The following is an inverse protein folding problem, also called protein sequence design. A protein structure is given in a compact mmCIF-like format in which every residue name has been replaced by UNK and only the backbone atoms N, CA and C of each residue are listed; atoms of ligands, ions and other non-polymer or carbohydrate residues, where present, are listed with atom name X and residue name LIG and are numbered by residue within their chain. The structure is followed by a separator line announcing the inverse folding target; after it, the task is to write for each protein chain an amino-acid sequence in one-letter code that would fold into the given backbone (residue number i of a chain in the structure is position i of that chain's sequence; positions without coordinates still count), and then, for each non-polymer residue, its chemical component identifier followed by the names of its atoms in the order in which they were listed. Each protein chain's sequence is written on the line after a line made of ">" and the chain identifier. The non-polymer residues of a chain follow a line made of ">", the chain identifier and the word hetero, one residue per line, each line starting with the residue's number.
data_IF_233658068731
#
_entry.id   IF_233658068731
#
_cell.length_a   1.000
_cell.length_b   1.000
_cell.length_c   1.000
_cell.angle_alpha   90.00
_cell.angle_beta   90.00
_cell.angle_gamma   90.00
#
_symmetry.space_group_name_H-M   'P 1'
#
loop_
_entity.id
_entity.type
_entity.pdbx_description
1 polymer ?
#
# COMPACT_ATOMS: atom_id res chain seq x y z
N UNK A 1 -31.46 1.96 58.14
CA UNK A 1 -31.36 3.22 57.02
C UNK A 1 -29.67 2.79 56.25
N UNK A 2 -29.60 2.20 55.39
CA UNK A 2 -30.23 1.62 53.92
C UNK A 2 -29.55 0.55 53.68
N UNK A 3 -29.74 -0.32 52.90
CA UNK A 3 -29.41 -1.74 52.54
C UNK A 3 -29.13 -1.45 50.57
N UNK A 4 -28.09 -1.99 50.87
CA UNK A 4 -27.19 -2.29 49.29
C UNK A 4 -27.91 -3.34 48.15
N UNK A 5 -28.60 -2.19 47.17
CA UNK A 5 -29.12 -3.05 46.36
C UNK A 5 -28.08 -4.01 45.02
N UNK A 6 -28.19 -5.38 45.36
CA UNK A 6 -26.95 -6.08 44.18
C UNK A 6 -28.31 -6.13 43.52
N UNK A 7 -27.42 -5.08 42.04
CA UNK A 7 -27.83 -5.59 40.78
C UNK A 7 -27.53 -6.84 40.09
N UNK A 8 -28.34 -7.90 40.10
CA UNK A 8 -28.26 -9.45 39.45
C UNK A 8 -28.00 -9.00 38.21
N UNK A 9 -27.22 -8.60 37.06
CA UNK A 9 -27.44 -9.12 35.65
C UNK A 9 -27.70 -10.18 35.42
N UNK A 10 -29.39 -10.34 35.31
CA UNK A 10 -29.93 -11.40 34.38
C UNK A 10 -29.68 -11.55 33.01
N UNK A 11 -28.19 -12.11 32.55
CA UNK A 11 -27.76 -12.03 31.04
C UNK A 11 -28.42 -12.96 30.63
N UNK A 12 -29.70 -12.90 29.62
CA UNK A 12 -29.56 -14.07 29.05
C UNK A 12 -28.61 -15.19 28.09
N UNK A 13 -28.49 -16.76 28.92
CA UNK A 13 -28.11 -17.37 28.10
C UNK A 13 -28.28 -18.09 26.72
N UNK A 14 -28.33 -16.98 25.86
CA UNK A 14 -28.56 -17.16 24.12
C UNK A 14 -27.31 -18.08 23.66
N UNK A 15 -27.37 -19.10 23.55
CA UNK A 15 -26.59 -20.58 23.21
C UNK A 15 -25.57 -19.80 21.94
N UNK A 16 -24.41 -19.34 22.17
CA UNK A 16 -23.80 -18.87 20.50
C UNK A 16 -23.61 -20.71 19.71
N UNK A 17 -24.76 -20.68 19.05
CA UNK A 17 -24.46 -21.73 18.13
C UNK A 17 -23.02 -21.94 17.36
N UNK A 18 -22.23 -22.76 17.44
CA UNK A 18 -20.73 -22.25 17.05
C UNK A 18 -21.09 -22.06 15.55
N UNK A 19 -20.19 -20.98 14.82
CA UNK A 19 -19.96 -20.36 13.68
C UNK A 19 -19.14 -21.46 12.76
N UNK A 20 -19.12 -22.70 12.63
CA UNK A 20 -18.58 -23.73 11.71
C UNK A 20 -19.42 -23.97 10.44
N UNK A 21 -19.73 -23.01 9.74
CA UNK A 21 -20.16 -23.05 8.84
C UNK A 21 -19.14 -22.39 7.69
N UNK A 22 -18.55 -23.42 6.91
CA UNK A 22 -17.91 -23.24 5.91
C UNK A 22 -17.96 -22.20 5.23
N UNK A 23 -17.21 -21.39 4.87
CA UNK A 23 -17.67 -20.33 3.62
C UNK A 23 -17.37 -21.25 2.69
N UNK A 24 -18.72 -21.60 2.06
CA UNK A 24 -18.12 -22.68 0.96
C UNK A 24 -19.12 -21.87 -0.32
N UNK A 25 -17.80 -21.09 -0.96
CA UNK A 25 -17.92 -20.35 -2.18
C UNK A 25 -18.59 -21.61 -2.91
N UNK A 26 -19.84 -21.03 -3.53
CA UNK A 26 -21.19 -21.68 -4.44
C UNK A 26 -20.38 -20.74 -5.35
N UNK A 27 -19.75 -22.01 -6.40
CA UNK A 27 -19.32 -21.66 -7.77
C UNK A 27 -20.70 -21.78 -8.20
N UNK A 28 -21.88 -21.06 -8.43
CA UNK A 28 -22.86 -21.09 -9.18
C UNK A 28 -23.80 -19.90 -9.25
N UNK A 29 -23.38 -18.78 -8.54
CA UNK A 29 -23.70 -17.76 -8.51
C UNK A 29 -23.10 -16.98 -9.78
N UNK A 30 -24.69 -16.81 -11.21
CA UNK A 30 -24.01 -16.02 -12.29
C UNK A 30 -22.91 -15.05 -11.71
N UNK A 31 -21.72 -14.82 -12.60
CA UNK A 31 -21.06 -13.40 -12.21
C UNK A 31 -21.84 -12.31 -12.96
N UNK A 32 -22.07 -11.40 -11.50
CA UNK A 32 -23.05 -10.48 -11.61
C UNK A 32 -22.70 -9.62 -13.12
N UNK A 33 -23.58 -9.20 -13.54
CA UNK A 33 -23.25 -8.00 -15.25
C UNK A 33 -22.85 -7.17 -14.80
N UNK A 34 -21.27 -7.09 -15.18
CA UNK A 34 -20.13 -6.10 -15.16
C UNK A 34 -20.55 -4.73 -14.53
N UNK A 35 -21.79 -4.64 -15.16
CA UNK A 35 -22.41 -3.23 -15.58
C UNK A 35 -23.48 -2.88 -13.89
N UNK A 36 -23.19 -4.15 -12.90
CA UNK A 36 -24.04 -4.17 -11.80
C UNK A 36 -22.81 -4.35 -10.73
N UNK A 37 -21.88 -4.32 -10.75
CA UNK A 37 -20.59 -4.86 -10.11
C UNK A 37 -20.22 -3.20 -9.40
N UNK A 38 -20.93 -2.80 -8.33
CA UNK A 38 -20.46 -1.15 -7.84
C UNK A 38 -18.39 -1.57 -7.83
N UNK A 39 -18.35 -0.42 -7.13
CA UNK A 39 -16.86 -0.40 -7.27
C UNK A 39 -16.23 -1.16 -6.24
N UNK A 40 -15.23 -1.78 -6.55
CA UNK A 40 -14.10 -2.66 -6.03
C UNK A 40 -13.26 -2.38 -5.16
N UNK A 41 -13.08 -2.20 -4.34
CA UNK A 41 -11.63 -2.46 -2.82
C UNK A 41 -11.01 -3.35 -3.01
N UNK A 42 -9.44 -2.83 -3.64
CA UNK A 42 -8.43 -3.84 -3.07
C UNK A 42 -7.37 -3.11 -2.38
N UNK A 43 -7.60 -3.28 -0.84
CA UNK A 43 -6.35 -2.60 -0.10
C UNK A 43 -5.66 -3.51 -0.19
N UNK A 44 -4.88 -4.68 -0.35
CA UNK A 44 -3.80 -5.14 -0.61
C UNK A 44 -3.37 -5.29 -1.87
N UNK A 45 -3.87 -5.19 -3.22
CA UNK A 45 -3.37 -4.48 -4.01
C UNK A 45 -1.91 -3.17 -4.06
N UNK A 46 -1.08 -3.16 -3.56
CA UNK A 46 -0.22 -2.10 -3.74
C UNK A 46 0.98 -2.05 -4.53
N UNK A 47 1.40 -0.96 -5.36
CA UNK A 47 2.33 -1.20 -6.14
C UNK A 47 2.26 -1.51 -7.55
N UNK A 48 1.16 -1.52 -8.15
CA UNK A 48 0.41 -1.61 -9.88
C UNK A 48 -1.06 -0.49 -10.42
N UNK A 49 -0.91 -0.23 -10.87
CA UNK A 49 -1.87 0.72 -11.58
C UNK A 49 -3.46 0.11 -11.44
N UNK A 50 -4.10 0.87 -11.38
CA UNK A 50 -5.66 0.64 -11.63
C UNK A 50 -6.14 -0.50 -12.59
N UNK A 51 -5.59 0.06 -13.95
CA UNK A 51 -5.43 -0.20 -15.16
C UNK A 51 -4.90 -2.19 -14.70
N UNK A 52 -3.64 -1.88 -14.26
CA UNK A 52 -3.24 -3.61 -14.32
C UNK A 52 -4.54 -3.41 -13.24
N UNK A 53 -4.81 -3.97 -12.76
CA UNK A 53 -5.20 -4.23 -11.38
C UNK A 53 -6.67 -4.47 -11.95
N UNK A 54 -7.28 -3.75 -12.93
CA UNK A 54 -8.11 -4.26 -13.32
C UNK A 54 -8.58 -5.28 -14.24
N UNK A 55 -7.53 -5.68 -15.06
CA UNK A 55 -7.65 -7.01 -15.87
C UNK A 55 -7.14 -7.83 -14.96
N UNK A 56 -6.21 -7.66 -14.08
CA UNK A 56 -5.83 -8.94 -12.62
C UNK A 56 -7.56 -9.22 -12.34
N UNK A 57 -8.35 -8.45 -11.98
CA UNK A 57 -9.62 -9.05 -11.21
C UNK A 57 -10.39 -9.35 -12.55
N UNK A 58 -10.58 -8.70 -13.77
CA UNK A 58 -11.30 -9.31 -14.83
C UNK A 58 -11.05 -10.87 -15.18
N UNK A 59 -9.99 -11.22 -15.13
CA UNK A 59 -9.24 -12.60 -15.43
C UNK A 59 -9.24 -13.64 -13.94
N UNK A 60 -9.52 -12.49 -13.22
CA UNK A 60 -9.74 -13.98 -11.72
C UNK A 60 -11.11 -14.24 -11.50
N UNK A 61 -12.08 -13.44 -12.03
CA UNK A 61 -13.75 -13.00 -11.59
C UNK A 61 -14.55 -13.76 -12.78
N UNK A 62 -13.80 -13.56 -14.22
CA UNK A 62 -14.35 -13.77 -15.41
C UNK A 62 -15.41 -12.30 -15.98
N UNK A 63 -15.25 -11.92 -15.04
CA UNK A 63 -16.16 -9.89 -15.71
C UNK A 63 -15.23 -8.92 -16.05
N UNK A 64 -15.73 -8.18 -16.49
CA UNK A 64 -14.88 -6.98 -17.01
C UNK A 64 -15.11 -6.08 -15.93
N UNK A 65 -13.72 -5.73 -15.82
CA UNK A 65 -13.76 -4.25 -14.23
C UNK A 65 -13.00 -2.98 -15.57
N UNK A 66 -13.55 -2.20 -15.58
CA UNK A 66 -12.89 -0.59 -15.81
C UNK A 66 -11.92 -0.30 -14.31
N UNK A 67 -10.80 0.32 -14.76
CA UNK A 67 -10.20 0.66 -13.95
C UNK A 67 -10.92 1.94 -13.05
N UNK A 68 -11.61 2.46 -13.75
CA UNK A 68 -12.50 3.21 -12.76
C UNK A 68 -13.36 3.13 -11.61
N UNK A 69 -13.90 1.83 -11.75
CA UNK A 69 -14.07 0.81 -11.01
C UNK A 69 -13.72 0.11 -9.90
N UNK A 70 -11.89 0.19 -10.07
CA UNK A 70 -10.86 -0.11 -8.64
C UNK A 70 -10.44 0.74 -8.04
N UNK A 71 -10.60 0.81 -7.09
CA UNK A 71 -9.85 1.35 -5.55
C UNK A 71 -9.25 0.93 -5.01
N UNK A 72 -7.65 1.15 -5.14
CA UNK A 72 -6.36 0.85 -4.37
C UNK A 72 -6.27 2.14 -3.22
N UNK A 73 -5.43 1.33 -2.02
CA UNK A 73 -4.80 1.77 -1.40
C UNK A 73 -4.30 3.38 -1.39
N UNK A 74 -3.30 3.16 -2.31
CA UNK A 74 -2.96 4.59 -2.95
C UNK A 74 -3.67 4.98 -4.39
N UNK A 75 -5.26 4.87 -4.26
CA UNK A 75 -5.66 5.78 -5.70
C UNK A 75 -5.80 7.08 -5.06
N UNK A 76 -6.35 7.49 -3.81
CA UNK A 76 -6.49 8.63 -2.82
C UNK A 76 -5.37 9.57 -3.08
N UNK A 77 -3.98 8.99 -3.28
CA UNK A 77 -2.67 10.02 -3.71
C UNK A 77 -2.80 11.13 -4.80
N UNK A 78 -3.60 10.28 -5.47
CA UNK A 78 -3.64 11.45 -7.18
C UNK A 78 -4.09 12.31 -6.98
N UNK A 79 -4.86 12.86 -5.47
CA UNK A 79 -5.71 14.03 -4.97
C UNK A 79 -4.09 14.94 -4.74
N UNK A 80 -3.31 14.54 -4.12
CA UNK A 80 -2.20 14.85 -3.24
C UNK A 80 -1.14 15.70 -4.25
N UNK A 81 -1.43 15.34 -5.46
CA UNK A 81 -0.26 15.96 -6.69
C UNK A 81 -0.82 17.23 -6.70
N UNK A 82 -1.77 17.83 -6.95
CA UNK A 82 -2.02 18.94 -6.71
C UNK A 82 -1.63 19.88 -6.02
N UNK A 83 -0.72 19.54 -4.65
CA UNK A 83 -0.21 20.19 -3.73
C UNK A 83 1.14 19.53 -3.93
N UNK A 84 1.22 18.64 -3.85
CA UNK A 84 2.80 18.26 -3.69
C UNK A 84 3.69 17.60 -5.10
N UNK A 85 3.13 17.95 -6.04
CA UNK A 85 4.24 17.70 -7.71
C UNK A 85 5.10 17.87 -7.62
N UNK A 86 5.51 19.16 -7.33
CA UNK A 86 7.07 19.40 -7.71
C UNK A 86 8.05 19.33 -6.17
N UNK A 87 7.18 18.76 -5.33
CA UNK A 87 8.26 18.73 -3.84
C UNK A 87 8.36 17.26 -3.93
N UNK A 88 10.04 16.89 -3.77
CA UNK A 88 10.44 15.08 -3.09
C UNK A 88 9.04 14.50 -2.48
N UNK A 89 8.99 13.41 -2.89
CA UNK A 89 8.11 12.81 -2.09
C UNK A 89 8.74 11.40 -2.15
N UNK A 90 9.12 10.68 -1.20
CA UNK A 90 9.16 9.44 -0.56
C UNK A 90 8.47 8.53 -1.08
N UNK A 91 8.70 7.44 -1.84
CA UNK A 91 7.70 6.27 -2.28
C UNK A 91 7.98 5.28 -1.34
N UNK A 92 7.42 4.78 -0.41
CA UNK A 92 7.68 3.35 0.45
C UNK A 92 7.04 2.23 -0.48
N UNK A 93 7.66 1.30 -0.66
CA UNK A 93 7.32 -0.34 -1.22
C UNK A 93 8.12 -0.65 -2.04
N UNK A 94 7.82 -1.07 -3.13
CA UNK A 94 8.83 -2.21 -4.11
C UNK A 94 9.14 -1.12 -5.19
N UNK A 95 9.97 -1.24 -5.95
CA UNK A 95 10.52 -0.10 -7.15
C UNK A 95 9.87 -0.03 -7.82
N UNK A 96 8.37 -1.03 -8.48
CA UNK A 96 7.28 -0.68 -9.18
C UNK A 96 6.70 0.33 -9.05
N UNK A 97 6.21 0.47 -7.43
CA UNK A 97 5.25 1.84 -6.55
C UNK A 97 6.15 3.25 -7.31
N UNK A 98 7.11 3.43 -7.30
CA UNK A 98 7.96 4.94 -7.64
C UNK A 98 7.04 5.37 -9.35
N UNK A 99 7.16 3.46 -10.32
CA UNK A 99 6.29 4.10 -11.16
C UNK A 99 5.07 4.70 -11.49
N UNK A 100 3.85 4.25 -10.64
CA UNK A 100 2.88 4.59 -10.25
C UNK A 100 2.53 5.72 -9.64
N UNK A 101 3.73 6.23 -8.93
CA UNK A 101 3.56 7.48 -8.16
C UNK A 101 3.87 8.87 -9.68
N UNK A 102 4.49 8.19 -10.41
CA UNK A 102 5.04 8.61 -11.43
C UNK A 102 4.00 9.26 -12.37
N UNK A 103 2.86 7.88 -12.52
CA UNK A 103 1.56 7.96 -13.77
C UNK A 103 0.81 8.90 -12.76
N UNK A 104 0.90 8.57 -11.55
CA UNK A 104 -0.29 9.62 -10.41
C UNK A 104 -0.16 11.56 -11.08
N UNK A 105 1.46 11.68 -11.34
CA UNK A 105 1.81 13.10 -11.59
C UNK A 105 2.91 13.60 -10.52
N UNK A 106 3.44 13.37 -9.67
CA UNK A 106 4.44 13.43 -8.87
C UNK A 106 5.52 13.56 -9.93
N UNK A 107 6.37 14.28 -9.79
CA UNK A 107 7.44 14.90 -10.49
C UNK A 107 8.88 14.31 -9.90
N UNK A 108 8.88 14.41 -8.96
CA UNK A 108 9.95 14.00 -8.21
C UNK A 108 10.01 12.62 -7.07
N UNK A 109 9.50 11.85 -7.38
CA UNK A 109 9.21 10.69 -6.61
C UNK A 109 10.90 9.84 -6.43
N UNK A 110 11.20 9.44 -4.97
CA UNK A 110 12.73 9.18 -4.55
C UNK A 110 12.08 7.74 -3.90
N UNK A 111 12.92 6.45 -4.13
CA UNK A 111 12.65 4.98 -3.58
C UNK A 111 13.56 5.49 -2.64
N UNK A 112 13.47 4.35 -1.24
CA UNK A 112 13.90 4.02 -0.45
C UNK A 112 15.60 3.68 -0.81
N UNK A 113 15.93 2.79 -1.51
CA UNK A 113 17.10 2.69 -2.18
C UNK A 113 18.23 3.89 -2.79
N UNK A 114 17.23 4.90 -3.18
CA UNK A 114 17.72 5.83 -3.66
C UNK A 114 18.32 6.95 -2.32
N UNK A 115 17.58 6.74 -1.26
CA UNK A 115 17.77 8.02 -0.19
C UNK A 115 18.69 7.11 0.60
N UNK A 116 18.94 5.71 0.33
CA UNK A 116 20.24 5.41 1.04
C UNK A 116 21.30 5.32 -0.05
N UNK A 117 21.53 5.41 -0.81
CA UNK A 117 22.23 5.64 -1.71
C UNK A 117 23.25 7.16 -1.40
N UNK A 118 22.10 8.19 -1.35
CA UNK A 118 22.43 9.49 -0.39
C UNK A 118 22.94 9.84 0.68
N UNK A 119 22.31 9.25 1.29
CA UNK A 119 23.18 9.00 2.79
C UNK A 119 23.12 7.88 3.08
N UNK A 120 24.14 6.90 3.28
CA UNK A 120 24.09 5.17 4.10
C UNK A 120 23.77 5.64 5.66
N UNK A 121 24.45 6.22 6.28
CA UNK A 121 24.35 6.96 7.62
C UNK A 121 22.72 6.58 8.23
N UNK A 122 21.32 6.61 7.39
CA UNK A 122 20.48 6.95 7.91
C UNK A 122 19.79 5.37 7.69
N UNK A 123 20.51 4.24 7.38
CA UNK A 123 20.08 3.08 7.84
C UNK A 123 21.39 2.00 8.14
N UNK A 124 21.33 2.32 9.63
CA UNK A 124 22.79 1.20 9.89
C UNK A 124 22.74 -0.05 9.79
N UNK A 125 21.40 -0.46 9.90
CA UNK A 125 21.08 -1.67 9.43
C UNK A 125 20.85 -2.45 8.26
N UNK A 126 20.68 -1.60 7.31
CA UNK A 126 20.35 -1.82 5.86
C UNK A 126 21.25 -3.09 5.38
N UNK A 127 21.38 -4.21 4.95
CA UNK A 127 21.95 -4.98 4.30
C UNK A 127 21.94 -4.27 2.45
N UNK A 128 22.58 -3.31 2.44
CA UNK A 128 22.82 -2.72 1.36
C UNK A 128 23.17 -3.87 0.10
N UNK A 129 22.09 -4.58 -0.57
CA UNK A 129 22.19 -5.47 -1.91
C UNK A 129 22.51 -4.52 -2.94
N UNK A 130 24.06 -5.47 -3.37
CA UNK A 130 24.69 -4.61 -4.69
C UNK A 130 23.79 -3.99 -5.69
N UNK A 131 22.81 -4.26 -5.84
CA UNK A 131 21.49 -3.50 -7.22
C UNK A 131 22.21 -1.79 -6.97
N UNK A 132 22.79 -1.78 -7.96
CA UNK A 132 23.18 -0.39 -8.37
C UNK A 132 22.25 0.79 -8.18
N UNK A 133 22.24 1.12 -6.73
CA UNK A 133 21.65 2.20 -6.76
C UNK A 133 22.07 3.69 -7.42
N UNK A 134 20.64 3.97 -8.59
CA UNK A 134 20.73 5.26 -9.25
C UNK A 134 20.68 6.18 -8.26
N UNK A 135 21.53 7.48 -8.42
CA UNK A 135 21.54 8.45 -7.75
C UNK A 135 19.98 9.49 -7.81
N UNK A 136 19.57 9.53 -6.68
CA UNK A 136 18.10 10.57 -6.53
C UNK A 136 18.39 12.13 -6.81
N UNK A 137 18.17 12.24 -8.36
CA UNK A 137 18.06 13.24 -8.74
C UNK A 137 17.40 14.75 -8.10
N UNK A 138 16.48 13.72 -7.42
CA UNK A 138 15.23 14.78 -6.69
C UNK A 138 15.68 15.25 -5.56
N UNK A 139 16.93 14.70 -4.93
CA UNK A 139 17.33 15.53 -3.35
C UNK A 139 18.70 16.11 -3.52
N UNK A 140 19.25 16.70 -4.65
CA UNK A 140 20.02 18.18 -4.86
C UNK A 140 21.65 17.51 -4.25
N UNK A 141 21.35 17.25 -5.44
CA UNK A 141 23.21 16.96 -5.69
C UNK A 141 24.18 17.82 -4.43
N UNK A 142 24.42 16.95 -3.74
CA UNK A 142 25.96 16.95 -3.06
C UNK A 142 25.90 15.91 -1.68
N UNK A 143 26.55 14.97 -2.58
CA UNK A 143 27.28 13.98 -1.60
C UNK A 143 28.31 14.36 -0.98
N UNK A 144 28.02 14.47 0.21
CA UNK A 144 29.26 14.27 1.03
C UNK A 144 29.73 13.49 1.04
N UNK A 145 31.04 12.65 0.23
CA UNK A 145 32.26 11.75 0.59
C UNK A 145 32.63 12.13 1.58
N UNK A 146 31.86 11.82 3.24
CA UNK A 146 32.72 11.50 4.18
C UNK A 146 33.67 10.62 4.09
N UNK A 147 34.83 11.15 3.73
CA UNK A 147 36.38 10.42 3.68
C UNK A 147 36.34 9.17 4.76
N UNK A 148 36.18 7.92 4.43
CA UNK A 148 36.98 7.04 5.40
C UNK A 148 38.65 7.30 5.29
N UNK A 149 38.64 7.69 6.07
CA UNK A 149 40.30 7.98 6.54
C UNK A 149 40.47 7.21 7.82
N UNK A 150 41.11 6.28 7.76
CA UNK A 150 41.80 6.04 9.07
C UNK A 150 42.00 5.62 10.25
N UNK A 151 42.58 4.51 10.93
CA UNK A 151 42.62 3.61 12.08
C UNK A 151 42.56 2.48 12.31
N UNK A 152 43.39 1.69 11.86
CA UNK A 152 44.74 1.77 12.97
C UNK A 152 44.67 1.32 14.39
N UNK A 153 45.24 0.19 14.56
CA UNK A 153 45.38 -0.38 15.92
C UNK A 153 46.07 -1.90 15.35
#
# INVERSE_FOLDING_TARGET
>A
MLPILRCRPTLPTRALAPFSRPLRLKSSTPIPDPSKIGVAFDIDGGGVTESVKAVELSSKLGAEFHPDQVVLAHSPMQSLTKTYADVPVLVLGKEECKGVALEYGFRKPCSPSEVLAWNPSMAPFSVASDKKARECECLGGNVRKEGGGGGGV
#
